data_IF_989334252946
#
_entry.id   IF_989334252946
#
_cell.length_a   1.000
_cell.length_b   1.000
_cell.length_c   1.000
_cell.angle_alpha   90.00
_cell.angle_beta   90.00
_cell.angle_gamma   90.00
#
_symmetry.space_group_name_H-M   'P 1'
#
loop_
_entity.id
_entity.type
_entity.pdbx_description
1 polymer ?
#
# COMPACT_ATOMS: atom_id res chain seq x y z
N UNK A 1 38.64 -26.83 4.03
CA UNK A 1 39.71 -27.42 3.99
C UNK A 1 40.77 -26.28 3.96
N UNK A 2 41.14 -25.76 5.29
CA UNK A 2 41.77 -26.08 6.57
C UNK A 2 41.26 -25.47 7.79
N UNK A 3 41.68 -25.56 9.05
CA UNK A 3 41.68 -24.69 10.15
C UNK A 3 42.48 -24.54 10.68
N UNK A 4 42.41 -22.72 11.46
CA UNK A 4 43.45 -23.09 13.50
C UNK A 4 43.18 -21.78 13.68
N UNK A 5 42.29 -21.55 14.85
CA UNK A 5 42.51 -21.59 16.20
C UNK A 5 42.84 -20.30 16.62
N UNK A 6 42.12 -19.92 17.59
CA UNK A 6 43.09 -19.38 18.56
C UNK A 6 43.87 -19.31 19.51
N UNK A 7 44.49 -18.56 20.49
CA UNK A 7 44.04 -18.23 21.80
C UNK A 7 44.84 -16.61 22.39
N UNK A 8 44.61 -16.06 22.78
CA UNK A 8 44.83 -15.28 23.75
C UNK A 8 45.83 -15.47 25.02
N UNK A 9 46.82 -14.25 25.28
CA UNK A 9 47.84 -14.72 26.61
C UNK A 9 47.31 -13.97 27.72
N UNK A 10 47.67 -14.32 28.58
CA UNK A 10 47.91 -13.93 30.26
C UNK A 10 48.59 -13.50 30.73
N UNK A 11 48.61 -12.87 32.04
CA UNK A 11 49.41 -11.66 33.11
C UNK A 11 50.72 -12.32 33.06
N UNK A 12 51.71 -10.87 33.79
CA UNK A 12 52.04 -10.95 34.39
C UNK A 12 52.56 -12.14 35.84
N UNK A 13 54.12 -11.83 36.16
CA UNK A 13 55.25 -11.01 37.30
C UNK A 13 56.37 -10.98 37.54
N UNK A 14 57.02 -10.20 38.07
CA UNK A 14 58.06 -10.11 38.88
C UNK A 14 59.44 -10.81 38.47
N UNK A 15 60.87 -10.06 38.53
CA UNK A 15 61.81 -9.90 39.78
C UNK A 15 62.48 -11.65 39.84
N UNK A 16 63.87 -11.37 39.80
CA UNK A 16 64.84 -10.47 40.11
C UNK A 16 65.88 -11.12 40.20
N UNK A 17 67.37 -11.09 39.39
CA UNK A 17 69.01 -11.09 40.71
C UNK A 17 69.99 -9.91 39.95
N UNK A 18 70.47 -9.25 40.92
CA UNK A 18 71.50 -8.49 41.16
C UNK A 18 72.87 -9.36 41.07
N UNK A 19 73.82 -8.16 40.55
CA UNK A 19 75.23 -8.21 41.37
C UNK A 19 76.17 -7.08 41.28
N UNK A 20 76.36 -6.34 42.64
CA UNK A 20 77.57 -5.38 42.67
C UNK A 20 78.87 -5.72 42.70
N UNK A 21 79.98 -5.11 42.59
CA UNK A 21 80.37 -3.81 43.22
C UNK A 21 81.93 -3.59 42.49
N UNK A 22 82.30 -2.43 42.31
CA UNK A 22 83.01 -1.23 43.32
C UNK A 22 83.92 -0.97 41.91
N UNK A 23 85.14 0.32 41.93
CA UNK A 23 84.72 1.41 43.23
C UNK A 23 85.31 2.88 42.43
N UNK A 24 85.52 4.08 42.84
CA UNK A 24 86.17 5.10 43.56
C UNK A 24 85.66 6.31 42.74
N UNK A 25 85.59 7.66 43.49
CA UNK A 25 85.47 8.66 43.37
C UNK A 25 85.13 9.86 42.51
N UNK A 26 84.22 10.96 42.82
CA UNK A 26 84.20 12.17 43.19
C UNK A 26 83.08 12.72 43.04
N UNK A 27 82.51 13.27 44.20
CA UNK A 27 81.88 14.61 44.56
C UNK A 27 80.87 15.26 44.13
N UNK A 28 79.85 15.11 44.37
CA UNK A 28 78.83 16.85 44.55
C UNK A 28 78.28 17.67 43.53
N UNK A 29 77.24 16.60 43.02
CA UNK A 29 75.93 17.87 43.48
C UNK A 29 74.50 17.88 42.67
N UNK A 30 73.47 18.32 43.37
CA UNK A 30 72.02 18.18 42.76
C UNK A 30 71.84 18.51 41.20
N UNK A 31 71.11 17.84 40.55
CA UNK A 31 70.58 18.35 39.19
C UNK A 31 69.20 17.77 39.28
N UNK A 32 68.67 18.33 39.04
CA UNK A 32 66.81 18.72 39.06
C UNK A 32 66.39 18.18 37.38
N UNK A 33 65.19 17.63 37.93
CA UNK A 33 64.31 16.71 36.75
C UNK A 33 64.29 17.39 35.36
N UNK A 34 65.39 16.97 34.33
CA UNK A 34 65.45 17.05 33.24
C UNK A 34 64.18 16.75 31.98
N UNK A 35 63.08 17.08 32.44
CA UNK A 35 61.95 16.91 30.50
C UNK A 35 63.00 17.17 29.31
N UNK A 36 63.19 15.82 28.67
CA UNK A 36 64.07 16.56 27.45
C UNK A 36 63.01 17.39 26.77
N UNK A 37 63.64 18.27 26.23
CA UNK A 37 62.65 19.17 25.58
C UNK A 37 63.28 19.04 24.46
N UNK A 38 63.40 17.85 23.40
CA UNK A 38 63.76 17.78 22.03
C UNK A 38 62.27 18.47 21.36
N UNK A 39 62.22 19.31 20.67
CA UNK A 39 61.37 20.38 19.47
C UNK A 39 61.04 18.57 18.94
N UNK A 40 60.23 18.43 18.27
CA UNK A 40 59.94 16.92 17.44
C UNK A 40 60.38 17.12 16.33
N UNK A 41 61.53 16.15 15.77
CA UNK A 41 62.73 16.06 14.67
C UNK A 41 61.78 16.55 13.30
N UNK A 42 62.22 17.00 12.36
CA UNK A 42 61.51 18.06 11.19
C UNK A 42 61.41 16.78 9.98
N UNK A 43 62.23 15.59 10.55
CA UNK A 43 61.66 14.52 9.58
C UNK A 43 60.38 14.28 10.12
N UNK A 44 60.18 13.84 11.05
CA UNK A 44 59.08 13.52 11.57
C UNK A 44 57.36 14.42 11.21
N UNK A 45 57.72 15.87 11.89
CA UNK A 45 56.79 16.25 11.17
C UNK A 45 56.80 16.75 9.49
N UNK A 46 57.66 16.45 8.41
CA UNK A 46 57.38 15.94 7.25
C UNK A 46 57.03 14.50 6.46
N UNK A 47 56.95 13.61 7.12
CA UNK A 47 56.58 12.13 7.34
C UNK A 47 55.06 12.65 7.89
N UNK A 48 54.56 13.26 8.63
CA UNK A 48 53.03 13.00 9.29
C UNK A 48 52.18 14.12 8.33
N UNK A 49 53.06 15.16 7.81
CA UNK A 49 52.46 16.42 6.75
C UNK A 49 52.24 15.56 5.30
N UNK A 50 53.29 14.51 4.96
CA UNK A 50 53.13 13.78 3.49
C UNK A 50 52.25 12.56 3.49
N UNK A 51 51.33 12.25 4.50
CA UNK A 51 50.83 11.29 4.89
C UNK A 51 49.50 11.70 4.94
N UNK A 52 49.41 12.74 5.34
CA UNK A 52 48.29 13.96 5.47
C UNK A 52 47.79 14.66 4.29
N UNK A 53 49.16 14.98 3.16
CA UNK A 53 48.64 15.76 1.80
C UNK A 53 47.74 14.35 0.98
N UNK A 54 48.73 12.80 1.08
CA UNK A 54 48.09 11.95 0.14
C UNK A 54 46.79 11.52 0.77
N UNK A 55 46.61 11.62 2.06
CA UNK A 55 44.71 11.26 2.17
C UNK A 55 43.79 13.10 1.72
N UNK A 56 44.60 14.16 1.61
CA UNK A 56 43.69 15.30 1.50
C UNK A 56 43.69 15.28 -0.39
N UNK A 57 45.25 14.68 -0.92
CA UNK A 57 44.77 14.49 -2.64
C UNK A 57 43.87 13.09 -2.99
N UNK A 58 43.48 12.08 -2.04
CA UNK A 58 42.97 11.04 -2.43
C UNK A 58 41.26 11.13 -2.03
N UNK A 59 41.16 11.88 -1.21
CA UNK A 59 39.94 12.31 -0.84
C UNK A 59 38.55 12.42 -1.76
N UNK A 60 39.05 13.62 -2.91
CA UNK A 60 38.31 13.43 -3.83
C UNK A 60 37.78 12.82 -5.07
N UNK A 61 39.04 12.03 -4.65
CA UNK A 61 38.56 10.80 -5.81
C UNK A 61 37.38 9.64 -5.29
N UNK A 62 37.99 9.61 -3.79
CA UNK A 62 37.20 8.91 -2.53
C UNK A 62 35.95 9.08 -2.83
N UNK A 63 35.36 10.43 -2.57
CA UNK A 63 33.96 10.77 -2.60
C UNK A 63 34.00 11.00 -4.23
N UNK A 64 34.57 11.25 -5.02
CA UNK A 64 33.63 10.73 -6.13
C UNK A 64 33.31 9.18 -6.73
N UNK A 65 34.14 8.62 -6.35
CA UNK A 65 34.09 7.07 -6.48
C UNK A 65 32.96 6.02 -5.58
N UNK A 66 32.73 7.46 -4.43
CA UNK A 66 31.63 6.49 -3.44
C UNK A 66 30.49 7.38 -3.71
N UNK A 67 30.22 8.18 -4.87
CA UNK A 67 29.08 9.48 -5.14
C UNK A 67 27.53 8.58 -5.37
N UNK A 68 27.03 7.68 -4.73
CA UNK A 68 26.18 6.98 -5.66
C UNK A 68 25.28 8.09 -6.02
N UNK A 69 25.23 8.21 -7.78
CA UNK A 69 24.42 8.47 -8.11
C UNK A 69 22.97 8.15 -8.48
N UNK A 70 21.85 9.26 -7.93
CA UNK A 70 20.79 9.27 -8.06
C UNK A 70 20.47 10.31 -8.63
N UNK A 71 19.15 10.17 -9.87
CA UNK A 71 18.88 10.66 -10.64
C UNK A 71 17.82 11.99 -9.89
N UNK A 72 18.43 13.20 -10.09
CA UNK A 72 17.78 14.60 -9.54
C UNK A 72 16.50 14.22 -9.78
N UNK A 73 16.01 14.02 -8.37
CA UNK A 73 14.41 14.28 -8.31
C UNK A 73 13.62 15.53 -8.84
N UNK A 74 12.81 15.77 -9.07
CA UNK A 74 12.48 17.18 -9.64
C UNK A 74 11.83 18.02 -8.28
N UNK A 75 12.31 17.70 -6.89
CA UNK A 75 11.67 18.03 -5.47
C UNK A 75 10.52 19.29 -5.68
N UNK A 76 11.29 20.36 -6.61
CA UNK A 76 10.47 21.92 -6.65
C UNK A 76 8.98 21.60 -7.45
N UNK A 77 9.30 20.56 -8.49
CA UNK A 77 7.93 19.95 -9.16
C UNK A 77 7.13 19.44 -8.90
N UNK A 78 7.47 18.60 -7.60
CA UNK A 78 6.09 17.55 -6.74
C UNK A 78 6.41 18.19 -5.64
N UNK A 79 6.48 19.05 -5.01
CA UNK A 79 6.29 20.32 -3.99
C UNK A 79 5.01 21.03 -4.54
N UNK A 80 5.42 21.71 -6.04
CA UNK A 80 4.90 22.57 -6.38
C UNK A 80 3.23 21.87 -6.74
N UNK A 81 3.12 20.72 -7.85
CA UNK A 81 2.04 19.40 -7.90
C UNK A 81 1.06 19.06 -6.73
N UNK A 82 2.26 19.06 -5.26
CA UNK A 82 1.15 18.56 -4.23
C UNK A 82 0.88 19.74 -3.39
N UNK A 83 1.06 21.13 -3.76
CA UNK A 83 1.13 22.41 -3.24
C UNK A 83 -0.66 22.72 -4.41
N UNK A 84 -0.80 22.30 -5.37
CA UNK A 84 -1.98 22.68 -6.48
C UNK A 84 -2.90 21.75 -5.86
N UNK A 85 -2.11 20.54 -6.13
CA UNK A 85 -3.57 19.27 -5.99
C UNK A 85 -4.48 19.52 -4.44
N UNK A 86 -3.55 19.93 -3.33
CA UNK A 86 -4.55 20.81 -2.31
C UNK A 86 -5.14 21.77 -2.32
N UNK A 87 -4.60 22.58 -3.44
CA UNK A 87 -5.63 24.55 -3.44
C UNK A 87 -6.81 23.55 -4.61
N UNK A 88 -6.19 22.89 -5.29
CA UNK A 88 -7.50 22.94 -6.52
C UNK A 88 -7.34 21.12 -6.83
N UNK A 89 -8.05 20.46 -6.05
CA UNK A 89 -8.14 18.70 -6.57
C UNK A 89 -8.78 18.52 -7.81
N UNK A 90 -8.39 17.73 -8.90
CA UNK A 90 -8.92 17.33 -9.89
C UNK A 90 -10.25 17.00 -9.55
N UNK A 91 -11.05 17.76 -10.64
CA UNK A 91 -12.88 17.75 -10.42
C UNK A 91 -12.79 15.89 -11.26
N UNK A 92 -12.86 15.19 -10.99
CA UNK A 92 -13.29 13.90 -11.69
C UNK A 92 -15.00 14.00 -12.43
N UNK A 93 -15.23 14.24 -14.06
CA UNK A 93 -16.44 14.37 -14.19
C UNK A 93 -17.03 12.99 -14.05
N UNK A 94 -18.53 13.47 -12.70
CA UNK A 94 -19.03 12.02 -12.46
C UNK A 94 -20.76 12.30 -13.28
N UNK A 95 -20.98 11.20 -13.96
CA UNK A 95 -22.52 10.83 -14.39
C UNK A 95 -22.99 9.88 -13.64
N UNK A 96 -24.40 10.06 -13.15
CA UNK A 96 -25.48 9.53 -12.59
C UNK A 96 -26.34 10.01 -12.99
N UNK A 97 -27.14 8.42 -12.88
CA UNK A 97 -28.00 8.03 -13.64
C UNK A 97 -29.33 7.50 -12.59
N UNK A 98 -30.38 8.12 -12.80
CA UNK A 98 -31.67 7.04 -12.01
C UNK A 98 -32.73 6.59 -13.15
N UNK A 99 -33.24 5.66 -12.60
CA UNK A 99 -33.92 4.52 -13.44
C UNK A 99 -35.12 4.63 -12.58
N UNK A 100 -36.07 4.91 -12.96
CA UNK A 100 -37.59 4.50 -12.25
C UNK A 100 -38.29 3.22 -13.07
N UNK A 101 -38.56 2.29 -12.29
CA UNK A 101 -39.46 1.46 -12.93
C UNK A 101 -40.87 1.48 -12.41
N UNK A 102 -41.74 1.96 -12.78
CA UNK A 102 -43.32 2.30 -12.72
C UNK A 102 -44.33 2.01 -14.25
N UNK A 103 -45.62 1.75 -13.84
CA UNK A 103 -46.34 1.15 -14.51
C UNK A 103 -47.14 2.33 -15.43
N UNK A 104 -46.95 3.61 -14.80
CA UNK A 104 -47.65 5.06 -15.37
C UNK A 104 -46.94 5.51 -16.36
N UNK A 105 -47.43 5.81 -17.36
CA UNK A 105 -46.60 7.07 -18.50
C UNK A 105 -46.72 7.85 -17.86
N UNK A 106 -45.76 9.14 -17.92
CA UNK A 106 -45.38 10.35 -17.31
C UNK A 106 -43.74 11.16 -17.75
N UNK A 107 -44.70 12.02 -19.01
CA UNK A 107 -43.19 12.70 -19.44
C UNK A 107 -42.73 13.65 -19.38
N UNK A 108 -43.32 14.63 -18.17
CA UNK A 108 -43.22 15.96 -17.24
C UNK A 108 -42.27 15.53 -16.38
N UNK A 109 -42.70 14.55 -15.44
CA UNK A 109 -42.16 13.82 -14.40
C UNK A 109 -40.36 13.49 -14.33
N UNK A 110 -39.88 12.99 -15.31
CA UNK A 110 -38.29 13.02 -15.38
C UNK A 110 -37.59 14.41 -15.16
N UNK A 111 -38.09 15.30 -16.04
CA UNK A 111 -37.39 16.53 -15.83
C UNK A 111 -37.44 17.24 -14.35
N UNK A 112 -38.92 17.09 -13.77
CA UNK A 112 -39.21 17.47 -12.62
C UNK A 112 -38.02 16.83 -11.12
N UNK A 113 -38.05 14.92 -11.63
CA UNK A 113 -37.30 14.30 -10.91
C UNK A 113 -35.63 14.65 -11.05
N UNK A 114 -35.22 15.00 -12.72
CA UNK A 114 -33.82 15.05 -12.52
C UNK A 114 -33.44 16.68 -11.70
N UNK A 115 -34.13 17.62 -12.07
CA UNK A 115 -34.05 18.65 -11.48
C UNK A 115 -33.93 18.40 -9.61
N UNK A 116 -35.08 18.20 -9.36
CA UNK A 116 -35.02 17.89 -7.53
C UNK A 116 -33.88 17.06 -7.57
N UNK A 117 -33.52 15.95 -8.18
CA UNK A 117 -32.11 14.98 -7.96
C UNK A 117 -30.86 16.12 -7.62
N UNK A 118 -30.48 16.64 -8.68
CA UNK A 118 -29.47 17.60 -8.70
C UNK A 118 -29.62 18.85 -8.06
N UNK A 119 -30.03 19.41 -7.75
CA UNK A 119 -31.12 19.80 -6.24
C UNK A 119 -30.39 19.69 -5.27
N UNK A 120 -30.91 18.64 -4.56
CA UNK A 120 -30.67 17.26 -3.70
C UNK A 120 -28.27 16.79 -3.16
N UNK A 121 -28.35 16.44 -4.25
CA UNK A 121 -27.02 16.42 -4.72
C UNK A 121 -26.25 17.30 -4.53
N UNK A 122 -26.27 18.55 -4.91
CA UNK A 122 -25.36 19.76 -4.47
C UNK A 122 -25.76 20.35 -3.25
N UNK A 123 -26.77 20.31 -2.85
CA UNK A 123 -26.99 20.73 -1.47
C UNK A 123 -26.38 19.64 -0.18
N UNK A 124 -25.75 18.28 -0.80
CA UNK A 124 -25.08 17.06 -0.02
C UNK A 124 -23.62 16.94 -0.63
N UNK A 125 -23.31 17.98 -1.62
CA UNK A 125 -21.98 17.50 -2.23
C UNK A 125 -20.87 18.52 -1.14
N UNK A 126 -21.78 19.55 -0.71
CA UNK A 126 -20.79 20.93 0.13
C UNK A 126 -19.98 21.23 -0.76
N UNK A 127 -18.61 22.40 -0.74
CA UNK A 127 -18.02 23.30 -1.30
C UNK A 127 -17.07 22.56 -1.83
N UNK A 128 -16.29 22.24 -0.80
CA UNK A 128 -15.11 21.54 -0.85
C UNK A 128 -15.24 20.29 -1.46
N UNK A 129 -14.69 19.51 -2.42
CA UNK A 129 -14.64 18.37 -3.04
C UNK A 129 -14.31 17.17 -2.18
N UNK A 130 -14.13 16.32 -1.88
CA UNK A 130 -13.40 15.23 -1.14
C UNK A 130 -12.53 14.61 -1.85
N UNK A 131 -10.98 14.48 -1.52
CA UNK A 131 -10.25 13.66 -2.57
C UNK A 131 -10.85 12.59 -3.69
N UNK A 132 -10.49 12.52 -4.67
CA UNK A 132 -11.06 11.66 -5.68
C UNK A 132 -12.62 11.50 -5.92
N UNK A 133 -13.24 12.29 -5.15
CA UNK A 133 -14.74 13.06 -5.45
C UNK A 133 -14.96 14.52 -6.62
N UNK A 134 -16.03 13.93 -7.56
CA UNK A 134 -16.60 15.07 -8.16
C UNK A 134 -16.78 16.26 -7.94
N UNK A 135 -17.12 16.95 -6.54
CA UNK A 135 -17.61 17.86 -6.00
C UNK A 135 -18.99 18.73 -6.88
N UNK A 136 -19.12 19.60 -7.25
CA UNK A 136 -20.17 20.04 -8.13
C UNK A 136 -20.22 19.92 -9.59
N UNK A 137 -19.09 18.94 -10.03
CA UNK A 137 -19.04 19.01 -11.76
C UNK A 137 -19.72 17.54 -11.50
N UNK A 138 -20.89 17.52 -11.84
CA UNK A 138 -21.73 16.50 -11.91
C UNK A 138 -22.82 16.48 -13.23
N UNK A 139 -22.99 15.21 -13.94
CA UNK A 139 -24.12 15.23 -14.75
C UNK A 139 -25.18 14.31 -14.17
N UNK A 140 -26.69 14.24 -14.35
CA UNK A 140 -27.50 14.11 -13.82
C UNK A 140 -28.59 13.53 -14.76
N UNK A 141 -28.78 12.42 -15.34
CA UNK A 141 -29.71 11.69 -16.51
C UNK A 141 -30.61 11.08 -15.45
N UNK A 142 -32.04 10.91 -16.09
CA UNK A 142 -33.27 10.36 -15.38
C UNK A 142 -34.05 9.29 -16.33
N UNK A 143 -34.16 8.59 -16.47
CA UNK A 143 -35.43 7.45 -17.39
C UNK A 143 -36.66 6.94 -16.28
N UNK A 144 -37.65 7.30 -16.79
CA UNK A 144 -39.04 6.83 -16.43
C UNK A 144 -39.43 4.96 -17.43
N UNK A 145 -39.43 4.26 -17.13
CA UNK A 145 -39.10 2.85 -17.85
C UNK A 145 -40.71 2.43 -17.62
N UNK A 146 -41.19 2.22 -18.55
CA UNK A 146 -42.84 1.64 -18.61
C UNK A 146 -43.13 0.21 -19.00
N UNK A 147 -41.67 -0.17 -19.07
CA UNK A 147 -42.25 -1.97 -19.47
C UNK A 147 -41.78 -2.35 -20.83
N UNK A 148 -41.91 -0.77 -21.84
CA UNK A 148 -41.22 -1.02 -23.03
C UNK A 148 -41.39 0.26 -23.76
N UNK A 149 -41.88 0.91 -23.24
CA UNK A 149 -41.54 2.66 -23.67
C UNK A 149 -40.56 3.01 -22.33
N UNK A 150 -39.87 4.43 -22.95
CA UNK A 150 -39.34 5.18 -21.84
C UNK A 150 -39.77 6.67 -21.87
N UNK A 151 -39.53 7.41 -20.68
CA UNK A 151 -39.79 8.78 -20.81
C UNK A 151 -38.00 9.29 -20.33
N UNK A 152 -36.68 10.02 -20.74
CA UNK A 152 -35.68 10.54 -20.37
C UNK A 152 -35.49 12.20 -20.59
N UNK A 153 -34.85 12.32 -19.30
CA UNK A 153 -34.26 13.82 -19.66
C UNK A 153 -32.57 13.42 -19.38
N UNK A 154 -32.10 13.81 -20.08
CA UNK A 154 -30.27 13.91 -20.23
C UNK A 154 -30.12 14.70 -19.68
N UNK A 155 -30.25 16.12 -19.60
CA UNK A 155 -30.03 17.10 -19.01
C UNK A 155 -29.03 18.04 -20.33
N UNK A 156 -29.34 17.92 -21.42
CA UNK A 156 -28.61 18.33 -23.03
C UNK A 156 -27.51 17.57 -23.15
N UNK A 157 -26.97 16.33 -22.83
CA UNK A 157 -26.54 14.96 -23.20
C UNK A 157 -27.02 14.54 -23.90
N UNK A 158 -26.57 13.40 -25.11
CA UNK A 158 -26.77 12.13 -25.97
C UNK A 158 -27.00 10.85 -24.74
N UNK A 159 -28.05 10.85 -23.88
CA UNK A 159 -27.62 9.93 -22.69
C UNK A 159 -28.96 8.27 -23.16
N UNK A 160 -29.35 8.58 -24.36
CA UNK A 160 -29.87 7.58 -25.38
C UNK A 160 -29.85 6.07 -24.99
N UNK A 161 -28.30 5.80 -24.91
CA UNK A 161 -27.80 4.04 -25.24
C UNK A 161 -27.26 3.82 -23.74
N UNK A 162 -27.96 4.70 -22.26
CA UNK A 162 -27.60 4.17 -21.12
C UNK A 162 -28.69 3.53 -20.59
N UNK A 163 -29.79 3.22 -21.26
CA UNK A 163 -30.69 2.49 -20.68
C UNK A 163 -31.79 2.31 -21.61
N UNK A 164 -31.81 0.57 -21.81
CA UNK A 164 -33.02 0.33 -22.84
C UNK A 164 -34.26 0.04 -22.29
N UNK A 165 -35.52 0.33 -22.73
CA UNK A 165 -36.85 0.37 -21.88
C UNK A 165 -36.90 -1.06 -22.10
N UNK A 166 -37.54 -1.52 -21.18
CA UNK A 166 -38.01 -2.98 -20.64
C UNK A 166 -37.00 -3.75 -20.87
N UNK A 167 -36.12 -3.62 -20.43
CA UNK A 167 -35.16 -4.01 -20.03
C UNK A 167 -34.87 -5.58 -18.79
N UNK A 168 -35.47 -4.72 -17.53
CA UNK A 168 -35.81 -5.47 -16.48
C UNK A 168 -37.48 -5.24 -16.21
N UNK A 169 -37.68 -6.20 -15.61
CA UNK A 169 -39.42 -6.96 -15.64
C UNK A 169 -39.51 -6.70 -13.82
N UNK A 170 -40.40 -6.18 -13.58
CA UNK A 170 -40.87 -5.69 -12.05
C UNK A 170 -40.83 -7.05 -11.42
N UNK A 171 -41.32 -8.12 -11.74
CA UNK A 171 -42.04 -9.35 -11.37
C UNK A 171 -40.59 -9.97 -10.53
N UNK A 172 -39.56 -9.98 -10.86
CA UNK A 172 -38.09 -10.80 -10.72
C UNK A 172 -36.95 -10.28 -9.73
N UNK A 173 -37.68 -8.68 -8.90
CA UNK A 173 -36.74 -8.11 -8.23
C UNK A 173 -37.12 -8.34 -6.51
N UNK A 174 -36.88 -9.26 -6.26
CA UNK A 174 -36.86 -9.91 -4.61
C UNK A 174 -36.76 -10.88 -3.88
N UNK A 175 -36.61 -11.84 -4.61
CA UNK A 175 -36.02 -13.55 -4.26
C UNK A 175 -34.54 -13.24 -3.90
N UNK A 176 -33.61 -12.93 -4.90
CA UNK A 176 -32.08 -13.29 -4.65
C UNK A 176 -31.40 -11.86 -4.98
N UNK A 177 -30.88 -10.68 -4.31
CA UNK A 177 -30.30 -9.85 -4.64
C UNK A 177 -28.43 -10.54 -5.65
N UNK A 178 -27.93 -11.35 -5.37
CA UNK A 178 -26.94 -11.51 -6.20
C UNK A 178 -27.33 -11.84 -7.99
N UNK A 179 -28.71 -12.41 -8.37
CA UNK A 179 -29.67 -12.45 -9.28
C UNK A 179 -29.82 -10.95 -9.63
N UNK A 180 -30.25 -10.37 -8.98
CA UNK A 180 -30.85 -8.76 -9.44
C UNK A 180 -29.87 -7.96 -9.86
N UNK A 181 -28.12 -8.12 -9.03
CA UNK A 181 -27.01 -7.75 -9.67
C UNK A 181 -26.39 -8.03 -11.16
N UNK A 182 -26.64 -9.22 -10.89
CA UNK A 182 -26.01 -9.67 -12.40
C UNK A 182 -26.63 -9.41 -13.67
N UNK A 183 -28.47 -9.31 -13.38
CA UNK A 183 -29.54 -8.97 -14.42
C UNK A 183 -29.20 -7.53 -14.46
N UNK A 184 -29.46 -6.66 -13.37
CA UNK A 184 -28.49 -5.10 -13.50
C UNK A 184 -27.62 -4.99 -14.10
N UNK A 185 -26.45 -5.53 -13.77
CA UNK A 185 -24.92 -5.57 -14.90
C UNK A 185 -24.95 -6.10 -15.98
N UNK A 186 -25.83 -6.99 -16.75
CA UNK A 186 -26.53 -7.07 -17.71
C UNK A 186 -26.84 -6.23 -18.72
N UNK A 187 -28.23 -5.71 -18.04
CA UNK A 187 -28.74 -4.43 -18.45
C UNK A 187 -27.95 -3.07 -18.90
N UNK A 188 -27.35 -2.94 -17.88
CA UNK A 188 -26.27 -2.03 -17.96
C UNK A 188 -25.41 -2.15 -18.62
N UNK A 189 -24.26 -3.36 -18.48
CA UNK A 189 -23.42 -3.19 -19.98
C UNK A 189 -23.54 -3.65 -21.05
N UNK A 190 -24.69 -4.19 -20.97
CA UNK A 190 -25.80 -4.30 -22.68
C UNK A 190 -25.47 -3.07 -23.05
N UNK A 191 -26.23 -2.01 -22.55
CA UNK A 191 -26.35 -0.62 -23.15
C UNK A 191 -25.19 0.25 -22.70
N UNK A 192 -24.27 0.11 -22.23
CA UNK A 192 -23.50 1.20 -21.79
C UNK A 192 -22.40 0.33 -22.48
N UNK A 193 -22.80 -0.21 -24.09
CA UNK A 193 -21.77 -0.68 -24.57
C UNK A 193 -20.13 0.19 -24.91
N UNK A 194 -19.16 -0.12 -25.64
CA UNK A 194 -17.83 0.74 -25.22
C UNK A 194 -18.12 2.33 -25.87
N UNK A 195 -19.06 2.45 -26.95
CA UNK A 195 -19.91 3.33 -27.55
C UNK A 195 -20.08 5.01 -26.68
N UNK A 196 -20.54 4.38 -25.20
CA UNK A 196 -21.60 5.15 -24.70
C UNK A 196 -20.11 5.70 -23.70
N UNK A 197 -19.71 4.72 -23.38
CA UNK A 197 -18.45 4.61 -21.72
C UNK A 197 -17.37 6.39 -22.68
N UNK A 198 -16.90 5.95 -24.14
CA UNK A 198 -16.15 6.83 -24.82
C UNK A 198 -16.56 7.97 -25.72
N UNK A 199 -18.25 7.83 -25.90
CA UNK A 199 -18.60 9.00 -25.81
C UNK A 199 -19.37 9.64 -24.90
N UNK A 200 -19.88 9.42 -23.28
CA UNK A 200 -20.08 10.39 -22.28
C UNK A 200 -18.63 10.18 -21.36
N UNK A 201 -17.32 10.00 -21.25
CA UNK A 201 -15.96 10.43 -20.89
C UNK A 201 -15.92 9.66 -19.67
N UNK A 202 -16.09 8.16 -19.38
CA UNK A 202 -16.30 7.65 -18.21
C UNK A 202 -17.21 7.14 -17.97
N UNK A 203 -17.45 6.02 -16.74
CA UNK A 203 -18.48 4.82 -16.67
C UNK A 203 -19.71 5.71 -15.32
N UNK A 204 -20.51 5.12 -15.81
CA UNK A 204 -21.93 6.08 -15.14
C UNK A 204 -22.26 5.21 -13.61
N UNK A 205 -22.91 5.81 -12.89
CA UNK A 205 -23.31 5.07 -11.87
C UNK A 205 -24.91 5.30 -11.73
N UNK A 206 -25.67 4.21 -12.00
CA UNK A 206 -27.13 4.41 -11.68
C UNK A 206 -28.30 3.72 -10.59
N UNK A 207 -28.98 4.25 -10.27
CA UNK A 207 -29.86 4.03 -8.95
C UNK A 207 -31.08 3.45 -9.96
N UNK A 208 -31.86 2.35 -9.51
CA UNK A 208 -32.93 1.81 -10.09
C UNK A 208 -33.76 1.74 -9.11
N UNK A 209 -35.01 2.43 -9.32
CA UNK A 209 -36.03 2.38 -8.18
C UNK A 209 -37.32 1.41 -9.10
N UNK A 210 -37.56 0.51 -7.69
CA UNK A 210 -38.80 0.17 -8.02
C UNK A 210 -39.71 -0.11 -7.41
N UNK A 211 -40.91 0.31 -7.77
CA UNK A 211 -42.02 0.75 -6.84
C UNK A 211 -43.03 -0.37 -6.83
N UNK A 212 -43.06 -0.74 -5.36
CA UNK A 212 -43.98 -2.14 -5.12
C UNK A 212 -45.56 -1.97 -4.38
N UNK A 213 -46.07 -2.14 -4.79
CA UNK A 213 -47.40 -2.14 -3.31
C UNK A 213 -47.20 -2.56 -1.99
N UNK A 214 -47.24 -4.13 -2.76
CA UNK A 214 -46.84 -4.94 -1.12
C UNK A 214 -45.95 -5.16 -0.12
N UNK A 215 -44.89 -4.40 -0.27
CA UNK A 215 -43.84 -4.00 0.82
C UNK A 215 -43.99 -3.09 1.74
N UNK A 216 -44.16 -3.49 3.05
CA UNK A 216 -44.32 -2.68 4.18
C UNK A 216 -43.04 -1.77 4.50
N UNK A 217 -41.92 -2.04 3.70
CA UNK A 217 -40.56 -0.81 3.94
C UNK A 217 -39.73 -0.81 2.48
N UNK A 218 -39.06 -0.11 2.60
CA UNK A 218 -37.87 0.79 2.28
C UNK A 218 -36.86 -0.28 1.97
N UNK A 219 -36.54 -0.72 1.33
CA UNK A 219 -35.69 -1.47 1.06
C UNK A 219 -34.45 -0.86 -0.20
N UNK A 220 -33.08 -0.65 0.48
CA UNK A 220 -31.82 0.02 -0.50
C UNK A 220 -30.70 -1.14 -0.42
N UNK A 221 -30.47 -1.25 -1.47
CA UNK A 221 -29.18 -2.37 -2.17
C UNK A 221 -28.17 -1.67 -2.55
N UNK A 222 -27.22 -1.73 -2.70
CA UNK A 222 -25.74 -1.35 -3.19
C UNK A 222 -25.37 -2.62 -3.94
N UNK A 223 -25.41 -2.73 -5.24
CA UNK A 223 -24.45 -3.84 -6.38
C UNK A 223 -23.47 -4.10 -5.62
N UNK A 224 -22.43 -5.07 -6.46
CA UNK A 224 -21.36 -5.46 -6.60
C UNK A 224 -20.39 -4.52 -7.55
N UNK A 225 -21.34 -3.54 -8.41
CA UNK A 225 -21.12 -3.15 -9.65
C UNK A 225 -21.33 -1.66 -9.53
N UNK A 226 -21.05 -0.93 -10.19
CA UNK A 226 -21.68 0.85 -10.30
C UNK A 226 -23.17 0.81 -10.71
N UNK A 227 -24.09 0.46 -9.89
CA UNK A 227 -25.23 0.58 -9.51
C UNK A 227 -25.99 -0.13 -8.28
N UNK A 228 -26.94 0.70 -7.83
CA UNK A 228 -27.86 0.41 -6.72
C UNK A 228 -29.29 -0.07 -6.76
N UNK A 229 -30.16 -0.33 -6.04
CA UNK A 229 -31.67 -0.91 -6.42
C UNK A 229 -32.27 -0.19 -4.99
N UNK A 230 -33.25 -0.03 -5.22
CA UNK A 230 -34.10 0.58 -4.22
C UNK A 230 -35.55 -0.08 -4.77
N UNK A 231 -36.24 -0.77 -3.60
CA UNK A 231 -37.69 -1.08 -3.68
C UNK A 231 -38.30 -1.06 -2.57
N UNK A 232 -39.42 -0.50 -2.53
CA UNK A 232 -40.53 -0.12 -1.64
C UNK A 232 -41.30 0.77 -2.26
N UNK A 233 -42.80 1.26 -1.30
CA UNK A 233 -43.19 2.33 -1.59
C UNK A 233 -42.73 3.37 -0.74
N UNK A 234 -43.05 4.25 -2.24
CA UNK A 234 -42.08 5.46 -1.20
C UNK A 234 -42.61 7.21 -2.26
N UNK A 235 -42.52 8.34 -1.32
CA UNK A 235 -42.99 9.14 -1.82
C UNK A 235 -41.90 9.64 -2.58
N UNK A 236 -42.08 10.83 -3.30
CA UNK A 236 -41.22 11.40 -4.46
C UNK A 236 -40.11 12.06 -3.86
N UNK A 237 -40.61 12.74 -3.16
CA UNK A 237 -39.60 13.69 -1.83
C UNK A 237 -38.69 12.75 -1.35
N UNK A 238 -38.97 11.34 -1.04
CA UNK A 238 -38.43 10.43 0.06
C UNK A 238 -37.41 9.55 -1.22
N UNK A 239 -37.46 9.23 -2.49
CA UNK A 239 -36.98 8.88 -3.43
C UNK A 239 -35.89 10.10 -3.57
N UNK A 240 -36.24 10.60 -4.00
CA UNK A 240 -35.30 12.07 -4.09
C UNK A 240 -33.94 12.08 -2.98
N UNK A 241 -34.69 12.08 -2.05
CA UNK A 241 -33.68 12.58 -0.80
C UNK A 241 -32.92 10.99 -0.82
N UNK A 242 -33.09 10.04 -1.21
CA UNK A 242 -32.30 8.79 -0.64
C UNK A 242 -31.82 8.56 -1.94
N UNK A 243 -32.23 8.77 -2.91
CA UNK A 243 -31.12 8.34 -4.46
C UNK A 243 -29.84 9.55 -4.00
N UNK A 244 -30.07 11.15 -3.91
CA UNK A 244 -29.03 12.35 -3.18
C UNK A 244 -28.15 11.60 -2.43
N UNK A 245 -28.95 10.83 -0.86
CA UNK A 245 -27.97 9.88 -0.36
C UNK A 245 -27.22 8.86 -1.02
N UNK A 246 -27.49 8.55 -1.35
CA UNK A 246 -26.89 7.20 -2.48
C UNK A 246 -25.99 7.37 -3.36
N UNK A 247 -25.86 8.52 -4.00
CA UNK A 247 -24.91 9.36 -4.95
C UNK A 247 -24.22 10.30 -4.49
N UNK A 248 -23.96 10.78 -3.00
CA UNK A 248 -23.39 11.74 -2.49
C UNK A 248 -22.39 11.19 -2.00
N UNK A 249 -23.13 10.53 -0.76
CA UNK A 249 -22.66 9.29 0.02
C UNK A 249 -22.07 7.98 -0.38
N UNK A 250 -22.38 7.38 -1.04
CA UNK A 250 -21.78 5.86 -1.46
C UNK A 250 -20.98 6.38 -2.74
N UNK A 251 -21.36 6.38 -3.88
CA UNK A 251 -20.86 7.20 -5.25
C UNK A 251 -19.74 7.94 -5.23
N UNK A 252 -19.88 8.59 -4.84
CA UNK A 252 -18.92 10.11 -5.08
C UNK A 252 -17.95 10.33 -3.61
N UNK A 253 -18.20 9.72 -2.49
CA UNK A 253 -17.11 9.36 -1.08
C UNK A 253 -17.06 8.37 -0.99
N UNK A 254 -17.56 7.75 -1.46
CA UNK A 254 -17.06 5.50 -1.04
C UNK A 254 -17.63 5.07 0.00
N UNK A 255 -18.52 5.97 0.42
CA UNK A 255 -19.08 5.64 1.62
C UNK A 255 -18.73 6.37 3.22
N UNK A 256 -17.28 6.76 2.99
CA UNK A 256 -16.83 7.37 4.11
C UNK A 256 -17.78 8.61 4.36
N UNK A 257 -18.10 8.94 6.07
CA UNK A 257 -18.98 9.98 6.59
C UNK A 257 -17.37 11.56 6.41
N UNK A 258 -18.00 12.01 6.34
CA UNK A 258 -17.31 13.48 6.27
C UNK A 258 -17.55 13.80 7.31
N UNK A 259 -15.90 13.93 7.99
CA UNK A 259 -15.37 13.91 9.27
C UNK A 259 -14.68 12.61 9.66
N UNK A 260 -14.62 11.39 8.92
CA UNK A 260 -13.39 10.68 9.39
C UNK A 260 -12.20 11.01 8.54
N UNK A 261 -12.24 11.92 7.47
CA UNK A 261 -10.84 12.40 7.14
C UNK A 261 -9.62 12.95 8.19
N UNK A 262 -10.20 13.26 9.23
CA UNK A 262 -9.29 14.40 9.79
C UNK A 262 -8.39 13.50 10.78
N UNK A 263 -8.98 11.78 10.88
CA UNK A 263 -8.03 11.15 11.57
C UNK A 263 -7.34 10.15 10.90
N UNK A 264 -6.18 10.67 10.01
CA UNK A 264 -4.93 9.62 9.93
C UNK A 264 -5.20 8.13 8.52
N UNK A 265 -5.67 8.53 7.62
CA UNK A 265 -5.91 7.35 6.66
C UNK A 265 -5.39 8.20 5.82
N UNK A 266 -4.10 8.74 5.19
CA UNK A 266 -3.55 9.48 4.27
C UNK A 266 -2.43 8.72 3.62
N UNK A 267 -2.18 7.33 4.34
CA UNK A 267 -0.54 6.86 3.97
C UNK A 267 -0.45 5.90 3.42
N UNK A 268 -1.50 4.83 3.66
CA UNK A 268 -1.57 3.54 3.46
C UNK A 268 -2.89 2.88 2.21
N UNK A 269 -2.31 3.42 0.71
CA UNK A 269 -2.75 3.15 -0.75
C UNK A 269 -2.29 1.11 -0.33
N UNK A 270 -3.58 0.35 0.01
CA UNK A 270 -2.80 -0.93 0.01
C UNK A 270 -2.65 -1.72 -1.14
N UNK A 271 -2.60 -0.85 -2.28
CA UNK A 271 -2.18 -1.25 -3.64
C UNK A 271 -0.89 -0.43 -4.42
N UNK A 272 -0.40 -1.36 -5.46
CA UNK A 272 0.55 0.39 -6.14
C UNK A 272 -0.63 1.34 -6.40
N UNK A 273 0.31 2.02 -7.36
CA UNK A 273 -0.25 3.14 -7.66
C UNK A 273 -0.91 2.53 -9.24
N UNK A 274 -0.71 1.47 -9.92
CA UNK A 274 -0.97 1.03 -10.81
C UNK A 274 -1.90 -0.16 -10.28
N UNK A 275 -2.28 0.04 -9.30
CA UNK A 275 -3.09 -1.43 -8.83
C UNK A 275 -2.50 -2.96 -8.70
N UNK A 276 -1.19 -2.94 -8.86
CA UNK A 276 -0.51 -4.15 -8.42
C UNK A 276 -0.37 -4.14 -6.91
N UNK A 277 0.22 -5.44 -6.80
CA UNK A 277 0.38 -6.11 -5.46
C UNK A 277 1.34 -7.39 -4.89
N UNK A 278 2.68 -7.59 -4.90
CA UNK A 278 3.36 -8.93 -5.32
C UNK A 278 3.06 -9.51 -3.81
N UNK A 279 2.77 -10.74 -3.61
CA UNK A 279 2.88 -11.40 -2.16
C UNK A 279 4.08 -12.55 -2.79
N UNK A 280 5.29 -11.92 -2.15
CA UNK A 280 6.63 -12.89 -2.17
C UNK A 280 6.51 -13.73 -0.76
N UNK A 281 6.54 -15.00 -1.26
CA UNK A 281 7.36 -16.01 -0.28
C UNK A 281 8.77 -16.18 -0.02
N UNK A 282 8.75 -16.23 1.34
CA UNK A 282 10.71 -16.52 1.26
C UNK A 282 10.46 -17.58 2.03
N UNK A 283 10.89 -19.18 1.83
CA UNK A 283 11.44 -19.64 2.74
C UNK A 283 12.88 -19.89 3.29
N UNK A 284 13.50 -19.35 4.49
CA UNK A 284 14.65 -18.94 4.69
C UNK A 284 15.33 -20.24 5.85
N UNK A 285 16.53 -20.96 5.17
CA UNK A 285 17.78 -22.67 5.72
C UNK A 285 18.52 -21.37 6.70
N UNK A 286 18.73 -21.48 7.28
CA UNK A 286 19.84 -20.84 8.52
C UNK A 286 20.94 -22.08 8.14
N UNK A 287 21.13 -23.15 8.22
CA UNK A 287 22.00 -23.79 7.65
C UNK A 287 21.92 -25.19 7.38
N UNK A 288 22.03 -24.82 5.75
CA UNK A 288 21.67 -26.64 4.57
C UNK A 288 22.47 -28.22 5.36
N UNK A 289 23.78 -27.18 6.08
CA UNK A 289 24.76 -28.46 6.84
C UNK A 289 23.74 -29.27 7.20
N UNK A 290 22.72 -29.02 8.16
CA UNK A 290 21.48 -29.78 8.90
C UNK A 290 20.66 -30.60 7.64
N UNK A 291 20.06 -29.72 7.51
CA UNK A 291 19.50 -30.45 5.93
C UNK A 291 18.77 -29.05 4.93
N UNK A 292 18.67 -29.57 3.80
CA UNK A 292 18.34 -29.03 2.82
C UNK A 292 16.77 -28.90 2.55
N UNK A 293 16.42 -28.20 3.25
CA UNK A 293 15.06 -27.90 2.93
C UNK A 293 14.57 -26.85 1.39
N UNK A 294 13.09 -27.36 1.22
CA UNK A 294 12.65 -27.11 0.10
C UNK A 294 10.76 -27.14 -0.14
N UNK A 295 10.28 -26.57 -0.57
CA UNK A 295 8.84 -26.62 -0.33
C UNK A 295 8.57 -26.43 -2.03
N UNK A 296 7.26 -27.38 -2.07
CA UNK A 296 6.20 -27.59 -3.15
C UNK A 296 5.69 -26.54 -3.11
N UNK A 297 5.82 -24.64 -3.34
CA UNK A 297 5.13 -24.11 -3.26
C UNK A 297 4.19 -24.12 -4.55
N UNK A 298 4.58 -24.41 -5.44
CA UNK A 298 3.40 -24.17 -6.81
C UNK A 298 2.15 -25.25 -6.41
N UNK A 299 1.56 -25.97 -5.57
CA UNK A 299 0.56 -27.30 -5.29
C UNK A 299 0.01 -26.26 -4.18
N UNK A 300 0.67 -25.68 -3.11
CA UNK A 300 -0.17 -24.56 -2.60
C UNK A 300 -0.56 -23.63 -2.77
N UNK A 301 0.34 -23.09 -3.88
CA UNK A 301 -0.28 -22.16 -4.62
C UNK A 301 -1.48 -22.38 -4.96
N UNK A 302 -1.53 -23.13 -5.92
CA UNK A 302 -2.71 -23.20 -6.58
C UNK A 302 -4.31 -23.85 -5.55
N UNK A 303 -3.91 -24.45 -4.58
CA UNK A 303 -5.00 -25.40 -3.76
C UNK A 303 -5.20 -23.67 -2.88
N UNK A 304 -4.51 -22.95 -2.26
CA UNK A 304 -4.79 -22.11 -0.96
C UNK A 304 -4.99 -20.62 -1.65
N UNK A 305 -3.72 -19.92 -2.51
CA UNK A 305 -3.79 -18.63 -2.82
C UNK A 305 -4.00 -18.58 -4.17
N UNK A 306 -4.34 -19.34 -5.18
CA UNK A 306 -5.53 -19.20 -6.48
C UNK A 306 -6.88 -18.93 -6.05
N UNK A 307 -7.65 -19.51 -5.55
CA UNK A 307 -8.68 -19.31 -5.41
C UNK A 307 -9.23 -17.81 -4.44
N UNK A 308 -8.17 -17.07 -3.94
CA UNK A 308 -8.48 -15.78 -3.04
C UNK A 308 -7.82 -15.04 -4.14
N UNK A 309 -6.63 -15.22 -4.58
CA UNK A 309 -5.60 -13.96 -5.84
C UNK A 309 -7.28 -14.21 -7.35
N UNK A 310 -8.04 -14.55 -7.20
CA UNK A 310 -8.99 -14.93 -8.44
C UNK A 310 -10.26 -14.30 -7.89
N UNK A 311 -10.38 -14.11 -6.32
CA UNK A 311 -11.45 -13.24 -5.46
C UNK A 311 -11.00 -11.70 -5.43
N UNK A 312 -9.79 -11.35 -5.17
CA UNK A 312 -9.23 -10.19 -5.43
C UNK A 312 -8.72 -9.33 -6.75
N UNK A 313 -9.35 -10.32 -7.83
CA UNK A 313 -8.85 -9.45 -9.21
C UNK A 313 -9.83 -8.32 -9.37
N UNK A 314 -10.50 -8.10 -8.79
CA UNK A 314 -11.92 -6.74 -9.33
C UNK A 314 -11.37 -5.84 -8.53
N UNK A 315 -10.01 -5.57 -7.55
CA UNK A 315 -9.43 -4.71 -6.99
C UNK A 315 -8.17 -4.21 -6.91
N UNK A 316 -7.56 -5.52 -7.19
CA UNK A 316 -6.10 -5.24 -7.44
C UNK A 316 -5.48 -6.82 -8.40
N UNK A 317 -4.40 -6.30 -9.11
CA UNK A 317 -3.45 -7.13 -9.97
C UNK A 317 -2.51 -7.89 -8.91
N UNK A 318 -2.92 -9.00 -8.40
CA UNK A 318 -1.97 -9.65 -7.16
C UNK A 318 -0.83 -10.83 -8.34
N UNK A 319 0.10 -10.42 -8.02
CA UNK A 319 1.26 -11.42 -8.41
C UNK A 319 1.71 -12.00 -7.51
N UNK A 320 2.19 -13.28 -7.17
CA UNK A 320 2.72 -14.28 -6.39
C UNK A 320 4.52 -14.65 -6.85
N UNK A 321 5.21 -14.94 -5.53
CA UNK A 321 6.48 -15.11 -6.15
C UNK A 321 6.91 -15.80 -4.94
N UNK A 322 7.94 -16.91 -5.16
CA UNK A 322 8.51 -17.69 -4.02
C UNK A 322 9.68 -17.81 -4.43
N UNK A 323 10.69 -17.88 -3.22
CA UNK A 323 12.09 -18.41 -3.03
C UNK A 323 12.40 -19.21 -1.79
N UNK A 324 13.51 -19.94 -2.12
CA UNK A 324 13.95 -20.45 -1.37
C UNK A 324 15.62 -19.54 -0.75
N UNK A 325 16.03 -19.55 0.30
CA UNK A 325 17.21 -19.07 0.63
C UNK A 325 18.20 -20.05 1.49
N UNK A 326 19.15 -20.13 1.33
CA UNK A 326 19.95 -21.02 2.26
C UNK A 326 20.69 -20.07 2.60
N UNK A 327 21.74 -20.38 3.65
CA UNK A 327 22.81 -19.85 4.82
C UNK A 327 22.10 -18.26 5.02
N UNK A 328 21.20 -18.31 5.96
CA UNK A 328 20.51 -17.14 6.62
C UNK A 328 20.77 -17.61 7.43
N UNK A 329 22.15 -17.55 8.79
CA UNK A 329 22.32 -17.87 10.37
C UNK A 329 21.50 -16.12 11.19
N UNK A 330 21.06 -16.36 12.42
CA UNK A 330 20.35 -15.49 12.81
C UNK A 330 21.80 -14.81 13.55
N UNK A 331 21.43 -13.32 13.59
CA UNK A 331 22.82 -12.69 14.13
C UNK A 331 22.28 -12.03 15.65
N UNK A 332 20.83 -12.67 15.87
CA UNK A 332 20.29 -12.26 17.26
C UNK A 332 20.33 -13.41 18.34
N UNK A 333 20.50 -13.08 19.67
CA UNK A 333 20.27 -13.98 20.16
C UNK A 333 19.49 -14.52 20.99
N UNK A 334 18.94 -15.57 20.93
CA UNK A 334 17.63 -15.76 21.77
C UNK A 334 17.46 -16.51 23.63
N UNK A 335 16.95 -16.13 24.43
CA UNK A 335 17.17 -17.18 25.67
C UNK A 335 15.57 -18.42 25.72
N UNK A 336 16.20 -19.69 26.15
CA UNK A 336 15.29 -19.96 26.67
C UNK A 336 13.94 -19.69 27.84
N UNK A 337 13.01 -19.81 27.52
CA UNK A 337 11.92 -19.66 28.36
C UNK A 337 11.38 -20.95 29.09
N UNK A 338 11.55 -21.26 30.21
CA UNK A 338 11.39 -22.83 30.93
C UNK A 338 9.61 -22.60 30.81
N UNK A 339 9.33 -21.47 31.29
CA UNK A 339 7.55 -21.75 31.47
C UNK A 339 7.08 -21.58 30.15
N UNK A 340 7.13 -20.89 29.30
CA UNK A 340 6.73 -21.17 27.79
C UNK A 340 7.48 -22.35 27.08
N UNK A 341 8.41 -22.98 27.58
CA UNK A 341 8.96 -24.17 26.55
C UNK A 341 9.17 -23.85 25.30
N UNK A 342 9.54 -22.36 25.33
CA UNK A 342 10.24 -21.59 23.79
C UNK A 342 11.34 -20.80 24.29
N UNK A 343 11.70 -20.69 22.53
CA UNK A 343 12.85 -19.32 22.59
C UNK A 343 11.98 -17.72 22.19
N UNK A 344 12.68 -17.27 23.45
CA UNK A 344 12.02 -15.66 23.95
C UNK A 344 12.69 -14.90 23.17
N UNK A 345 12.53 -14.07 22.09
CA UNK A 345 12.95 -12.60 21.52
C UNK A 345 12.77 -11.51 22.37
N UNK A 346 13.35 -10.52 22.45
CA UNK A 346 13.05 -9.08 23.19
C UNK A 346 12.76 -8.50 21.73
N UNK A 347 11.69 -7.02 21.90
CA UNK A 347 11.22 -6.79 20.69
C UNK A 347 12.60 -5.41 20.28
N UNK A 348 13.47 -5.15 21.54
CA UNK A 348 14.69 -4.79 21.03
C UNK A 348 15.19 -5.07 20.04
N UNK A 349 15.19 -6.48 19.76
CA UNK A 349 16.39 -7.43 18.88
C UNK A 349 15.74 -7.69 17.74
N UNK A 350 14.50 -7.55 17.66
CA UNK A 350 13.62 -8.02 16.28
C UNK A 350 13.96 -6.98 14.88
N UNK A 351 14.24 -5.84 15.18
CA UNK A 351 14.99 -5.56 14.20
C UNK A 351 16.67 -5.49 13.73
N UNK A 352 17.49 -6.66 14.05
CA UNK A 352 18.87 -6.82 13.91
C UNK A 352 18.12 -8.73 13.46
N UNK A 353 16.96 -9.10 14.05
CA UNK A 353 16.89 -10.50 13.45
C UNK A 353 16.78 -10.46 11.60
N UNK A 354 15.84 -9.45 10.99
CA UNK A 354 15.48 -9.16 10.11
C UNK A 354 16.72 -8.68 9.25
N UNK A 355 18.03 -9.09 9.07
CA UNK A 355 19.09 -8.27 8.38
C UNK A 355 18.33 -8.46 6.76
N UNK A 356 18.36 -6.76 6.05
CA UNK A 356 18.33 -6.82 4.84
C UNK A 356 19.52 -6.90 3.93
N UNK A 357 20.79 -6.88 4.13
CA UNK A 357 22.24 -6.86 3.78
C UNK A 357 22.46 -8.33 3.71
N UNK A 358 21.60 -9.51 4.24
CA UNK A 358 22.13 -10.93 4.36
C UNK A 358 20.80 -11.45 3.52
N UNK A 359 19.72 -11.48 3.84
CA UNK A 359 18.57 -11.81 3.55
C UNK A 359 19.06 -11.26 2.25
N UNK A 360 19.09 -11.61 0.85
CA UNK A 360 18.51 -11.59 -0.65
C UNK A 360 17.38 -11.13 -0.56
N UNK A 361 16.31 -10.42 -0.13
CA UNK A 361 14.93 -10.64 -0.08
C UNK A 361 14.16 -10.08 -1.13
N UNK A 362 14.90 -10.51 -2.60
CA UNK A 362 15.04 -9.51 -4.29
C UNK A 362 13.66 -9.86 -4.55
N UNK A 363 12.86 -9.18 -4.43
CA UNK A 363 12.01 -9.76 -5.16
C UNK A 363 11.69 -9.04 -7.14
N UNK A 364 11.12 -9.55 -8.01
CA UNK A 364 11.09 -9.43 -9.01
C UNK A 364 10.84 -8.28 -10.11
N UNK A 365 10.13 -7.67 -9.14
CA UNK A 365 9.27 -6.52 -9.63
C UNK A 365 9.65 -5.17 -8.24
N UNK A 366 10.50 -5.32 -7.74
CA UNK A 366 10.94 -4.19 -7.06
C UNK A 366 11.56 -3.22 -7.69
N UNK A 367 12.58 -3.38 -8.95
CA UNK A 367 13.29 -2.65 -9.51
C UNK A 367 12.47 -1.16 -9.87
N UNK A 368 11.09 -0.89 -9.84
CA UNK A 368 10.44 0.43 -10.17
C UNK A 368 10.15 0.62 -8.94
N UNK A 369 9.58 0.77 -8.04
CA UNK A 369 9.49 1.33 -6.70
C UNK A 369 7.29 1.36 -6.86
N UNK A 370 6.78 0.85 -7.64
CA UNK A 370 5.75 1.08 -8.37
C UNK A 370 4.44 -0.15 -7.83
N UNK A 371 5.27 -1.43 -7.07
CA UNK A 371 3.93 -1.98 -6.52
C UNK A 371 4.11 -2.06 -5.09
N UNK A 372 3.37 -2.74 -4.30
CA UNK A 372 3.25 -2.76 -2.89
C UNK A 372 4.05 -4.39 -2.55
N UNK A 373 4.18 -4.23 -1.69
CA UNK A 373 5.41 -6.09 -1.70
C UNK A 373 4.59 -6.29 -0.42
N UNK A 374 4.08 -7.38 -0.22
CA UNK A 374 4.08 -8.53 1.00
C UNK A 374 4.90 -9.71 1.30
N UNK A 375 5.81 -9.14 1.91
CA UNK A 375 7.10 -10.79 2.39
C UNK A 375 6.14 -11.27 3.20
N UNK A 376 6.22 -12.62 3.35
CA UNK A 376 6.14 -13.65 4.33
C UNK A 376 7.06 -14.61 4.23
N UNK A 377 7.83 -14.56 5.55
CA UNK A 377 8.94 -15.54 5.29
C UNK A 377 8.72 -16.47 6.53
N UNK A 378 8.98 -17.67 6.05
CA UNK A 378 9.17 -19.00 6.94
C UNK A 378 10.79 -19.33 7.16
N UNK A 379 11.03 -19.07 8.33
CA UNK A 379 12.40 -19.30 9.12
C UNK A 379 12.89 -21.08 9.58
N UNK A 380 13.60 -21.47 8.95
CA UNK A 380 14.27 -22.42 10.14
C UNK A 380 15.40 -22.88 10.39
N UNK A 381 15.12 -22.87 11.63
CA UNK A 381 16.28 -23.35 12.44
C UNK A 381 17.22 -24.17 12.18
N UNK A 382 18.75 -24.26 12.15
CA UNK A 382 19.78 -24.93 13.05
C UNK A 382 19.70 -25.71 14.17
N UNK A 383 19.69 -27.35 13.95
CA UNK A 383 19.45 -28.21 14.73
C UNK A 383 20.45 -27.98 15.87
N UNK A 384 21.84 -27.41 15.33
CA UNK A 384 23.28 -27.63 16.49
C UNK A 384 22.72 -26.72 16.98
N UNK A 385 22.44 -25.36 17.33
CA UNK A 385 22.25 -24.68 18.42
C UNK A 385 20.90 -25.33 19.43
N UNK A 386 20.64 -26.23 19.45
CA UNK A 386 19.25 -26.55 20.25
C UNK A 386 20.45 -27.72 21.35
N UNK A 387 21.54 -28.44 20.84
CA UNK A 387 22.58 -29.12 21.50
C UNK A 387 23.65 -28.44 22.27
N UNK A 388 24.00 -27.30 22.04
CA UNK A 388 24.64 -26.46 22.87
C UNK A 388 24.28 -25.74 23.77
N UNK A 389 23.21 -26.30 25.01
CA UNK A 389 22.72 -25.35 25.92
C UNK A 389 22.99 -27.16 27.57
#
# INVERSE_FOLDING_TARGET
MAEIADDSPPSASASSSASADASADACAAEGASEKRPTKPGRKRLLLTLSVLLSFLLGLPFFLKSTEIYRSPLPFKSINALSLRLQSDPPSLPCRFHAVFLRPVPDSSLASRLRSAISADMRRRAGDRPTCGGCGRDFAVSVTLDFGGDCARDDGGEDGSCLWRCGAVSLDGVGADDSGVDDLLDSALGGAASKECAEASGGRVYTVVVVEREDDLGVRVVMGKHRHAWIVGKISENDVVSLIGKVFVKYFMNGGKKVGELAKGIGEFVPVGADGSVVLSFSLLNADPSDWVYDWKFKDMSNIMLTPFVKALTPIANISIESQVLYHTPKLSQSYWDEKSSSHIFSIRDLPFFVNSNEWHLDTSIIAAGRSKVLQFVVYIFSSIYFASS
#
